data_IF_352782592205
#
_entry.id   IF_352782592205
#
_cell.length_a   1.000
_cell.length_b   1.000
_cell.length_c   1.000
_cell.angle_alpha   90.00
_cell.angle_beta   90.00
_cell.angle_gamma   90.00
#
_symmetry.space_group_name_H-M   'P 1'
#
loop_
_entity.id
_entity.type
_entity.pdbx_description
1 polymer ?
#
# COMPACT_ATOMS: atom_id res chain seq x y z
N UNK A 1 -13.11 16.43 -1.27
CA UNK A 1 -13.03 16.09 -0.71
C UNK A 1 -12.22 15.73 -0.08
N UNK A 2 -11.86 15.66 0.13
CA UNK A 2 -11.23 15.26 1.00
C UNK A 2 -11.56 14.03 1.35
N UNK A 3 -11.86 13.22 1.48
CA UNK A 3 -12.36 12.11 2.02
C UNK A 3 -11.35 11.33 1.09
N UNK A 4 -10.48 10.97 0.39
CA UNK A 4 -9.15 10.16 0.19
C UNK A 4 -8.31 10.01 1.53
N UNK A 5 -8.37 10.60 2.54
CA UNK A 5 -8.19 10.31 3.72
C UNK A 5 -8.66 9.31 4.46
N UNK A 6 -9.89 8.91 4.41
CA UNK A 6 -10.74 8.20 5.06
C UNK A 6 -11.25 7.24 4.68
N UNK A 7 -9.80 5.80 4.35
CA UNK A 7 -11.01 5.10 3.83
C UNK A 7 -10.81 3.75 4.64
N UNK A 8 -12.31 2.88 4.59
CA UNK A 8 -12.70 2.49 5.38
C UNK A 8 -11.61 0.99 5.43
N UNK A 9 -11.97 -0.03 6.21
CA UNK A 9 -11.18 -1.14 5.49
C UNK A 9 -11.01 -2.05 4.42
N UNK A 10 -12.37 -1.82 4.04
CA UNK A 10 -12.97 -2.51 3.03
C UNK A 10 -11.97 -1.95 1.72
N UNK A 11 -12.22 -0.45 1.87
CA UNK A 11 -11.05 -0.16 0.42
C UNK A 11 -9.38 -0.19 0.82
N UNK A 12 -9.28 -0.01 1.55
CA UNK A 12 -7.64 -0.31 1.84
C UNK A 12 -7.41 -1.95 1.48
N UNK A 13 -8.08 -2.76 1.85
CA UNK A 13 -8.17 -4.06 1.35
C UNK A 13 -8.22 -4.15 -0.08
N UNK A 14 -9.13 -3.15 -1.05
CA UNK A 14 -9.17 -3.06 -1.99
C UNK A 14 -8.08 -2.67 -3.11
N UNK A 15 -7.53 -1.52 -2.24
CA UNK A 15 -5.94 -1.32 -2.90
C UNK A 15 -5.19 -2.16 -2.67
N UNK A 16 -5.24 -3.00 -1.91
CA UNK A 16 -4.04 -3.70 -1.82
C UNK A 16 -4.41 -4.74 -2.70
N UNK A 17 -5.55 -5.11 -2.95
CA UNK A 17 -5.73 -6.20 -3.87
C UNK A 17 -5.31 -5.84 -5.47
N UNK A 18 -5.27 -3.99 -5.64
CA UNK A 18 -4.92 -3.61 -6.99
C UNK A 18 -3.63 -3.91 -6.74
N UNK A 19 -2.77 -3.29 -5.96
CA UNK A 19 -1.52 -3.06 -5.86
C UNK A 19 -0.77 -4.69 -6.01
N UNK A 20 -1.63 -5.47 -5.57
CA UNK A 20 -0.91 -7.17 -5.75
C UNK A 20 -1.13 -7.48 -7.20
N UNK A 21 -2.01 -6.78 -7.84
CA UNK A 21 -2.37 -7.09 -8.92
C UNK A 21 -1.19 -6.77 -10.26
N UNK A 22 -1.04 -5.25 -9.63
CA UNK A 22 -0.07 -4.62 -9.90
C UNK A 22 1.60 -5.16 -10.41
N UNK A 23 1.58 -5.87 -9.40
CA UNK A 23 2.91 -6.09 -9.17
C UNK A 23 2.88 -7.67 -10.07
N UNK A 24 1.98 -8.53 -10.41
CA UNK A 24 2.11 -9.41 -11.49
C UNK A 24 2.17 -8.92 -12.93
N UNK A 25 1.27 -7.96 -12.73
CA UNK A 25 1.38 -7.39 -14.01
C UNK A 25 2.97 -7.70 -14.45
N UNK A 26 3.50 -7.01 -13.59
CA UNK A 26 4.69 -6.06 -13.83
C UNK A 26 5.83 -7.34 -14.14
N UNK A 27 5.72 -8.49 -13.75
CA UNK A 27 6.68 -9.10 -13.57
C UNK A 27 5.57 -10.08 -15.06
N UNK A 28 4.67 -10.32 -15.17
CA UNK A 28 4.73 -10.79 -16.60
C UNK A 28 5.10 -10.37 -18.09
N UNK A 29 5.24 -8.67 -17.94
CA UNK A 29 5.31 -7.67 -18.59
C UNK A 29 6.94 -7.59 -18.84
N UNK A 30 7.69 -8.40 -17.47
CA UNK A 30 9.35 -8.16 -17.37
C UNK A 30 9.14 -9.54 -18.34
N UNK A 31 8.84 -10.55 -18.17
CA UNK A 31 8.90 -12.27 -18.82
C UNK A 31 8.29 -12.23 -20.04
N UNK A 32 7.66 -11.08 -20.85
CA UNK A 32 7.16 -10.72 -22.01
C UNK A 32 8.36 -9.93 -22.83
N UNK A 33 9.40 -9.59 -22.03
CA UNK A 33 10.03 -8.44 -23.05
C UNK A 33 9.70 -7.01 -22.87
N UNK A 34 8.50 -6.54 -22.19
CA UNK A 34 8.31 -4.91 -22.71
C UNK A 34 8.30 -4.25 -21.27
N UNK A 35 9.26 -4.77 -20.79
CA UNK A 35 10.12 -3.83 -19.46
C UNK A 35 11.10 -4.27 -19.67
N UNK A 36 12.07 -3.52 -19.29
CA UNK A 36 13.76 -3.88 -18.86
C UNK A 36 13.64 -4.36 -17.22
N UNK A 37 14.32 -5.22 -16.76
CA UNK A 37 14.52 -5.72 -15.54
C UNK A 37 14.97 -4.45 -14.48
N UNK A 38 15.46 -3.11 -14.68
CA UNK A 38 15.74 -2.24 -14.22
C UNK A 38 14.35 -1.28 -13.86
N UNK A 39 13.37 -1.12 -15.06
CA UNK A 39 12.20 -0.92 -15.15
C UNK A 39 11.44 -1.61 -14.16
N UNK A 40 11.39 -2.59 -14.08
CA UNK A 40 10.07 -3.51 -13.64
C UNK A 40 11.08 -3.51 -11.84
N UNK A 41 12.36 -3.64 -11.46
CA UNK A 41 12.45 -3.36 -10.12
C UNK A 41 12.06 -1.80 -9.87
N UNK A 42 12.24 -0.65 -10.45
CA UNK A 42 11.64 0.70 -10.10
C UNK A 42 10.20 0.32 -9.57
N UNK A 43 9.49 0.17 -10.69
CA UNK A 43 7.94 -0.02 -10.27
C UNK A 43 7.60 -0.94 -9.57
N UNK A 44 8.32 -2.30 -9.23
CA UNK A 44 8.13 -3.33 -8.22
C UNK A 44 8.12 -2.24 -6.62
N UNK A 45 9.07 -1.39 -6.50
CA UNK A 45 9.62 -0.54 -5.54
C UNK A 45 8.48 0.63 -5.16
N UNK A 46 7.66 0.98 -6.20
CA UNK A 46 6.87 1.72 -5.64
C UNK A 46 5.78 1.64 -5.46
N UNK A 47 5.12 -0.04 -5.71
CA UNK A 47 4.53 -0.99 -5.79
C UNK A 47 4.46 -1.54 -4.16
N UNK A 48 5.86 -2.14 -3.63
CA UNK A 48 5.45 -2.46 -2.51
C UNK A 48 5.89 -1.01 -1.61
N UNK A 49 6.43 0.01 -1.51
CA UNK A 49 6.05 1.15 -0.63
C UNK A 49 4.44 1.46 -0.61
N UNK A 50 3.66 1.66 -1.72
CA UNK A 50 2.30 1.31 -1.29
C UNK A 50 1.88 0.46 -0.71
N UNK A 51 1.89 -1.02 -0.51
CA UNK A 51 1.54 -1.94 -0.01
C UNK A 51 2.08 -1.67 1.38
N UNK A 52 2.88 -1.58 2.05
CA UNK A 52 3.28 -1.14 3.50
C UNK A 52 2.65 -0.02 3.61
N UNK A 53 2.20 1.12 3.27
CA UNK A 53 1.30 1.99 3.33
C UNK A 53 -0.29 1.83 3.76
N UNK A 54 -0.48 0.99 2.95
CA UNK A 54 -1.41 0.36 3.15
C UNK A 54 -2.14 -0.76 4.18
N UNK A 55 -1.22 -1.38 4.20
CA UNK A 55 -0.83 -2.77 5.63
C UNK A 55 -0.79 -1.58 6.80
N UNK A 56 0.07 -0.72 6.87
CA UNK A 56 0.51 -0.17 8.32
C UNK A 56 -0.96 0.43 8.70
N UNK A 57 -1.31 1.69 7.29
CA UNK A 57 -2.84 1.62 7.64
C UNK A 57 -3.89 1.10 8.09
N UNK A 58 -4.06 -0.30 7.47
CA UNK A 58 -4.93 -1.24 8.35
C UNK A 58 -4.72 -1.69 9.71
N UNK A 59 -3.26 -1.90 9.98
CA UNK A 59 -3.03 -2.44 11.42
C UNK A 59 -3.59 -0.90 12.45
N UNK A 60 -3.26 0.28 12.04
CA UNK A 60 -3.11 1.23 13.22
C UNK A 60 -5.11 1.42 12.94
N UNK A 61 -5.84 1.19 12.05
CA UNK A 61 -7.03 1.15 12.40
C UNK A 61 -7.65 0.60 13.00
N UNK A 62 -7.39 -0.86 12.94
CA UNK A 62 -7.00 -1.93 13.84
C UNK A 62 -7.28 -2.06 15.37
N UNK A 63 -5.74 -1.50 15.59
CA UNK A 63 -5.43 -1.06 17.14
C UNK A 63 -6.08 0.36 17.15
N UNK A 64 -6.74 1.06 16.65
CA UNK A 64 -7.80 2.61 17.00
C UNK A 64 -9.16 1.38 17.62
N UNK A 65 -9.72 0.52 17.21
CA UNK A 65 -11.03 0.02 17.39
C UNK A 65 -10.91 -1.08 18.33
N UNK A 66 -9.43 -1.55 18.70
CA UNK A 66 -9.28 -2.31 20.41
C UNK A 66 -8.80 -1.48 21.34
N UNK A 67 -8.52 0.07 20.51
CA UNK A 67 -8.55 0.97 21.89
C UNK A 67 -9.40 1.80 22.47
N UNK A 68 -10.84 2.01 21.85
CA UNK A 68 -11.50 2.58 21.62
C UNK A 68 -11.53 3.81 20.84
N UNK A 69 -10.25 4.17 20.44
CA UNK A 69 -10.19 5.24 19.50
C UNK A 69 -11.04 5.11 18.38
N UNK A 70 -11.59 6.25 17.49
CA UNK A 70 -11.72 6.00 15.90
C UNK A 70 -10.90 5.25 14.94
N UNK A 71 -11.76 3.95 14.16
CA UNK A 71 -10.53 3.95 12.96
C UNK A 71 -10.17 5.12 12.03
N UNK A 72 -11.45 5.83 11.77
CA UNK A 72 -11.74 6.90 10.28
C UNK A 72 -10.37 8.26 10.88
N UNK A 73 -9.98 8.05 11.78
CA UNK A 73 -8.98 9.05 12.83
C UNK A 73 -7.51 8.40 12.31
N UNK A 74 -7.22 7.55 11.29
CA UNK A 74 -5.54 7.52 11.04
C UNK A 74 -5.51 7.65 9.88
N UNK A 75 -4.69 7.96 9.59
CA UNK A 75 -4.39 8.34 7.72
C UNK A 75 -2.93 7.74 7.68
N UNK A 76 -2.57 7.72 6.60
CA UNK A 76 -1.55 7.04 5.71
C UNK A 76 -0.24 7.56 6.73
N UNK A 77 0.79 6.76 6.65
CA UNK A 77 2.35 7.39 6.87
C UNK A 77 2.81 7.65 5.82
N UNK A 78 3.30 8.39 5.49
CA UNK A 78 4.20 9.02 4.39
C UNK A 78 5.21 7.60 4.06
N UNK A 79 5.68 7.82 2.60
CA UNK A 79 6.42 6.26 2.40
C UNK A 79 7.38 6.60 2.95
N UNK A 80 7.87 7.81 3.31
CA UNK A 80 9.60 7.46 4.46
C UNK A 80 9.38 7.13 6.14
N UNK A 81 7.95 7.25 6.60
CA UNK A 81 7.74 7.11 7.94
C UNK A 81 7.42 5.62 7.69
N UNK A 82 7.10 4.65 6.56
CA UNK A 82 6.85 3.04 6.75
C UNK A 82 8.21 2.41 6.34
N UNK A 83 8.77 3.12 5.43
CA UNK A 83 10.40 2.36 5.80
C UNK A 83 11.39 2.37 6.83
N UNK A 84 11.01 3.40 7.06
CA UNK A 84 11.60 3.75 8.24
C UNK A 84 11.65 2.80 9.28
N UNK A 85 10.19 2.44 9.49
CA UNK A 85 9.56 0.81 10.09
C UNK A 85 10.23 -0.38 10.08
N UNK A 86 10.79 -0.67 8.62
CA UNK A 86 10.95 -1.91 7.81
C UNK A 86 12.25 -1.80 7.74
N UNK A 87 13.34 -1.05 8.66
CA UNK A 87 15.08 -0.69 8.27
C UNK A 87 15.18 -1.25 9.30
#
# INVERSE_FOLDING_TARGET
>A
MFYASRMDDKEVLGRIHGLVDEEHQLRTQLAEGKLTADEEHARLKDVEVALDQCWDLLRRRRAAREFGTDPDEQQAHSAGEVEGYLQ
#
